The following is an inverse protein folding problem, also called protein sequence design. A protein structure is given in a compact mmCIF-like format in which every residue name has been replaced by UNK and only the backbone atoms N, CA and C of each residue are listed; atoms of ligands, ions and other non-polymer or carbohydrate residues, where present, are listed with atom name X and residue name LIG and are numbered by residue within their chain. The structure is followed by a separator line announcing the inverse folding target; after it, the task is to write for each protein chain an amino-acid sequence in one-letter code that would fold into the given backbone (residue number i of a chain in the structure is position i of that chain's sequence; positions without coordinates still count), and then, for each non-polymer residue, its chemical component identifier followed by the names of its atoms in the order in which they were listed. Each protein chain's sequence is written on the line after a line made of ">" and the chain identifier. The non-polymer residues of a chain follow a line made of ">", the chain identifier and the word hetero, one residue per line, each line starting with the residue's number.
data_IF_949099007013
#
_entry.id   IF_949099007013
#
_cell.length_a   1.000
_cell.length_b   1.000
_cell.length_c   1.000
_cell.angle_alpha   90.00
_cell.angle_beta   90.00
_cell.angle_gamma   90.00
#
_symmetry.space_group_name_H-M   'P 1'
#
loop_
_entity.id
_entity.type
_entity.pdbx_description
1 polymer ?
#
# COMPACT_ATOMS: atom_id res chain seq x y z
N UNK A 1 -33.22 -6.74 -8.59
CA UNK A 1 -33.77 -6.72 -7.99
C UNK A 1 -33.07 -5.64 -6.89
N UNK A 2 -31.80 -5.75 -6.84
CA UNK A 2 -30.61 -4.14 -6.75
C UNK A 2 -31.16 -2.84 -6.55
N UNK A 3 -31.84 -2.50 -7.87
CA UNK A 3 -32.48 -1.42 -8.36
C UNK A 3 -33.80 -1.52 -7.82
N UNK A 4 -34.20 -2.52 -7.37
CA UNK A 4 -35.86 -2.65 -6.86
C UNK A 4 -35.40 -2.46 -5.09
N UNK A 5 -34.51 -2.66 -4.72
CA UNK A 5 -34.28 -2.50 -3.00
C UNK A 5 -34.01 -0.78 -2.89
N UNK A 6 -32.80 -0.38 -3.83
CA UNK A 6 -31.88 0.87 -3.85
C UNK A 6 -33.31 1.99 -3.94
N UNK A 7 -33.96 1.46 -5.07
CA UNK A 7 -35.39 2.15 -5.29
C UNK A 7 -36.57 2.03 -4.58
N UNK A 8 -36.61 1.90 -3.81
CA UNK A 8 -37.16 1.58 -2.61
C UNK A 8 -37.27 2.42 -1.35
N UNK A 9 -35.76 1.94 -1.07
CA UNK A 9 -35.21 3.45 -0.08
C UNK A 9 -34.91 4.05 -0.76
N UNK A 10 -34.90 4.78 -1.85
CA UNK A 10 -34.84 6.32 -2.25
C UNK A 10 -36.28 6.88 -2.57
N UNK A 11 -37.51 6.20 -2.33
CA UNK A 11 -38.99 6.30 -2.68
C UNK A 11 -39.18 6.49 -1.65
N UNK A 12 -38.69 6.02 -0.25
CA UNK A 12 -39.04 5.81 1.31
C UNK A 12 -38.08 7.25 1.98
N UNK A 13 -37.01 7.63 1.42
CA UNK A 13 -36.86 8.49 1.41
C UNK A 13 -37.15 10.35 0.74
N UNK A 14 -37.57 10.18 -0.25
CA UNK A 14 -38.56 11.12 -1.00
C UNK A 14 -39.63 11.32 -0.23
N UNK A 15 -40.80 9.93 0.11
CA UNK A 15 -41.55 10.65 1.23
C UNK A 15 -41.27 11.22 2.42
N UNK A 16 -40.09 10.77 3.13
CA UNK A 16 -39.90 11.52 4.13
C UNK A 16 -39.69 12.85 3.85
N UNK A 17 -38.53 13.65 3.10
CA UNK A 17 -38.46 14.62 2.17
C UNK A 17 -39.45 15.18 2.69
N UNK A 18 -40.63 15.44 1.45
CA UNK A 18 -42.10 15.50 1.91
C UNK A 18 -42.71 15.82 2.70
N UNK A 19 -42.36 14.78 3.72
CA UNK A 19 -43.57 14.85 4.68
C UNK A 19 -43.11 15.92 6.04
N UNK A 20 -41.49 15.92 6.22
CA UNK A 20 -40.91 16.74 7.00
C UNK A 20 -40.75 17.98 6.37
N UNK A 21 -41.31 18.72 5.25
CA UNK A 21 -41.24 19.50 4.85
C UNK A 21 -42.69 20.10 4.75
N UNK A 22 -44.04 19.16 4.86
CA UNK A 22 -45.25 19.66 5.02
C UNK A 22 -45.60 19.39 6.69
N UNK A 23 -44.64 18.75 7.78
CA UNK A 23 -45.11 18.72 8.76
C UNK A 23 -43.97 19.61 10.06
N UNK A 24 -43.61 20.96 9.12
CA UNK A 24 -42.68 22.08 9.96
C UNK A 24 -43.43 22.77 10.78
N UNK A 25 -42.30 22.96 11.30
CA UNK A 25 -42.43 24.14 12.61
C UNK A 25 -44.53 24.62 13.08
N UNK A 26 -44.97 25.04 12.27
CA UNK A 26 -46.18 25.59 12.37
C UNK A 26 -47.55 24.80 12.54
N UNK A 27 -47.21 23.53 12.92
CA UNK A 27 -48.37 22.76 12.96
C UNK A 27 -48.99 22.72 14.31
N UNK A 28 -50.22 22.10 14.41
CA UNK A 28 -51.16 22.19 15.50
C UNK A 28 -50.57 20.81 16.62
N UNK A 29 -50.58 21.43 17.85
CA UNK A 29 -50.05 20.37 18.89
C UNK A 29 -51.10 19.05 18.93
N UNK A 30 -51.68 18.80 18.02
CA UNK A 30 -52.50 17.46 18.13
C UNK A 30 -52.11 16.56 17.05
N UNK A 31 -51.71 17.39 15.74
CA UNK A 31 -50.38 16.45 14.67
C UNK A 31 -49.01 16.06 14.84
N UNK A 32 -48.30 17.05 15.89
CA UNK A 32 -47.34 16.44 16.68
C UNK A 32 -47.12 15.01 17.11
N UNK A 33 -48.24 14.78 17.54
CA UNK A 33 -48.37 13.63 17.77
C UNK A 33 -48.56 11.99 17.20
N UNK A 34 -50.03 12.71 15.69
CA UNK A 34 -49.68 11.65 15.07
C UNK A 34 -48.57 11.60 14.07
N UNK A 35 -47.97 13.26 14.12
CA UNK A 35 -46.21 12.97 13.09
C UNK A 35 -45.71 12.00 13.89
N UNK A 36 -45.48 12.15 15.13
CA UNK A 36 -44.47 11.28 16.06
C UNK A 36 -44.93 9.66 15.44
N UNK A 37 -46.54 9.08 16.00
CA UNK A 37 -46.30 7.95 15.46
C UNK A 37 -46.21 7.58 14.43
N UNK A 38 -46.40 8.13 13.00
CA UNK A 38 -45.99 8.05 11.75
C UNK A 38 -44.55 8.00 11.73
N UNK A 39 -43.79 8.42 11.94
CA UNK A 39 -42.23 8.80 12.17
C UNK A 39 -41.38 7.22 12.66
N UNK A 40 -42.37 6.75 13.51
CA UNK A 40 -42.03 5.36 14.45
C UNK A 40 -42.53 4.30 13.56
N UNK A 41 -43.44 4.21 12.91
CA UNK A 41 -43.73 3.43 12.19
C UNK A 41 -43.24 3.44 10.92
N UNK A 42 -42.75 3.93 10.00
CA UNK A 42 -41.64 4.73 9.12
C UNK A 42 -40.72 4.00 9.32
N UNK A 43 -39.76 4.06 10.62
CA UNK A 43 -38.42 3.77 11.01
C UNK A 43 -38.71 2.38 11.45
N UNK A 44 -39.69 1.61 11.96
CA UNK A 44 -39.80 0.39 12.00
C UNK A 44 -40.04 -0.42 10.77
N UNK A 45 -40.25 0.36 9.94
CA UNK A 45 -40.60 -0.48 8.21
C UNK A 45 -39.61 -0.40 7.57
N UNK A 46 -38.60 1.33 7.98
CA UNK A 46 -37.79 0.76 7.01
C UNK A 46 -36.28 -0.02 7.91
N UNK A 47 -36.00 -0.23 9.12
CA UNK A 47 -35.05 -1.06 9.55
C UNK A 47 -35.09 -2.85 8.97
N UNK A 48 -36.19 -3.51 8.29
CA UNK A 48 -35.91 -4.53 7.51
C UNK A 48 -35.18 -4.59 5.87
N UNK A 49 -35.64 -3.53 5.68
CA UNK A 49 -35.51 -3.09 4.15
C UNK A 49 -34.06 -2.84 4.22
N UNK A 50 -33.42 -1.71 5.19
CA UNK A 50 -32.07 -1.87 5.02
C UNK A 50 -31.54 -3.27 5.66
N UNK A 51 -31.50 -3.70 6.15
CA UNK A 51 -31.16 -5.23 6.43
C UNK A 51 -31.49 -6.32 5.39
N UNK A 52 -32.13 -5.81 4.46
CA UNK A 52 -32.26 -6.80 3.60
C UNK A 52 -31.36 -6.23 2.20
N UNK A 53 -31.34 -4.61 2.01
CA UNK A 53 -29.50 -4.27 1.38
C UNK A 53 -28.69 -4.65 1.65
N UNK A 54 -28.65 -4.80 3.43
CA UNK A 54 -27.04 -4.63 3.47
C UNK A 54 -26.53 -6.56 3.43
N UNK A 55 -27.63 -7.07 3.67
CA UNK A 55 -27.16 -8.90 3.25
C UNK A 55 -27.15 -8.60 1.78
N UNK A 56 -27.55 -8.27 0.98
CA UNK A 56 -27.62 -8.30 -0.66
C UNK A 56 -26.08 -8.03 -0.91
N UNK A 57 -25.77 -6.67 0.00
CA UNK A 57 -24.65 -6.05 -0.05
C UNK A 57 -23.00 -6.96 -0.11
N UNK A 58 -23.34 -7.70 0.89
CA UNK A 58 -22.35 -8.39 1.40
C UNK A 58 -22.62 -9.51 0.30
N UNK A 59 -23.32 -9.82 -0.41
CA UNK A 59 -23.10 -11.27 -1.37
C UNK A 59 -22.64 -10.32 -2.21
N UNK A 60 -22.95 -8.98 -2.81
CA UNK A 60 -22.43 -8.79 -4.40
C UNK A 60 -20.85 -8.52 -3.88
N UNK A 61 -20.81 -8.13 -2.73
CA UNK A 61 -19.09 -7.52 -2.58
C UNK A 61 -18.35 -9.13 -2.47
N UNK A 62 -19.04 -9.75 -2.20
CA UNK A 62 -18.13 -11.21 -2.24
C UNK A 62 -18.16 -11.75 -3.53
N UNK A 63 -19.27 -11.55 -4.95
CA UNK A 63 -19.54 -11.95 -5.83
C UNK A 63 -18.26 -10.98 -6.79
N UNK A 64 -18.25 -9.69 -6.13
CA UNK A 64 -17.36 -9.24 -7.16
C UNK A 64 -16.24 -8.84 -7.28
N UNK A 65 -15.31 -9.09 -5.94
CA UNK A 65 -14.07 -9.34 -5.25
C UNK A 65 -13.54 -10.52 -5.70
N UNK A 66 -14.67 -12.15 -5.26
CA UNK A 66 -14.43 -13.34 -6.48
C UNK A 66 -14.14 -13.32 -8.27
N UNK A 67 -14.68 -12.01 -8.30
CA UNK A 67 -14.33 -12.08 -10.15
C UNK A 67 -13.07 -10.60 -10.46
N UNK A 68 -12.64 -10.68 -9.29
CA UNK A 68 -11.75 -8.72 -9.10
C UNK A 68 -10.18 -9.25 -10.09
N UNK A 69 -9.75 -9.09 -10.91
CA UNK A 69 -8.68 -8.65 -11.34
C UNK A 69 -7.52 -8.30 -11.14
N UNK A 70 -7.70 -7.24 -10.13
CA UNK A 70 -6.57 -6.20 -9.84
C UNK A 70 -6.17 -5.11 -10.39
N UNK A 71 -6.78 -5.50 -11.50
CA UNK A 71 -6.03 -4.39 -12.84
C UNK A 71 -5.95 -2.69 -12.32
N UNK A 72 -5.75 -1.85 -13.20
CA UNK A 72 -5.81 -0.07 -12.74
C UNK A 72 -6.88 0.42 -13.68
N UNK A 73 -8.02 0.75 -13.12
CA UNK A 73 -9.36 1.37 -13.30
C UNK A 73 -9.39 2.56 -13.31
N UNK A 74 -9.34 3.59 -13.94
CA UNK A 74 -9.96 4.97 -13.75
C UNK A 74 -11.14 4.97 -12.94
N UNK A 75 -11.02 5.96 -12.15
CA UNK A 75 -12.32 6.23 -11.12
C UNK A 75 -13.25 7.22 -11.90
N UNK A 76 -14.50 6.29 -12.12
CA UNK A 76 -15.77 7.08 -13.26
C UNK A 76 -16.01 8.60 -12.50
N UNK A 77 -16.01 9.44 -13.04
CA UNK A 77 -16.38 11.07 -12.69
C UNK A 77 -17.77 11.60 -11.25
N UNK A 78 -18.87 10.33 -11.72
CA UNK A 78 -19.47 9.96 -10.30
C UNK A 78 -18.61 10.08 -8.96
N UNK A 79 -18.22 9.40 -8.61
CA UNK A 79 -17.61 8.96 -7.33
C UNK A 79 -16.46 9.55 -7.33
N UNK A 80 -15.71 10.37 -8.41
CA UNK A 80 -14.87 11.32 -8.20
C UNK A 80 -15.42 12.67 -7.31
N UNK A 81 -16.99 13.30 -7.85
CA UNK A 81 -17.43 14.21 -7.17
C UNK A 81 -18.15 14.18 -5.94
N UNK A 82 -18.54 12.88 -5.85
CA UNK A 82 -18.86 12.45 -4.19
C UNK A 82 -17.49 12.59 -3.37
N UNK A 83 -16.46 11.57 -3.37
CA UNK A 83 -15.06 11.76 -3.24
C UNK A 83 -14.74 13.44 -2.46
N UNK A 84 -14.88 14.04 -3.58
CA UNK A 84 -14.83 15.41 -3.40
C UNK A 84 -15.44 16.13 -2.80
N UNK A 85 -16.60 15.68 -2.61
CA UNK A 85 -17.94 16.38 -1.61
C UNK A 85 -17.38 15.88 -0.17
N UNK A 86 -17.10 14.43 -0.01
CA UNK A 86 -16.89 13.85 1.49
C UNK A 86 -15.77 14.39 1.47
N UNK A 87 -14.61 14.52 1.11
CA UNK A 87 -13.53 15.29 1.60
C UNK A 87 -13.38 16.89 1.79
N UNK A 88 -14.33 17.44 1.04
CA UNK A 88 -15.12 19.09 0.87
C UNK A 88 -15.30 19.50 2.06
N UNK A 89 -16.72 18.23 2.60
CA UNK A 89 -17.02 18.41 4.05
C UNK A 89 -16.38 18.11 5.54
N UNK A 90 -15.51 17.53 5.03
CA UNK A 90 -14.55 17.28 6.04
C UNK A 90 -13.17 18.29 6.23
N UNK A 91 -12.77 19.00 5.04
CA UNK A 91 -11.76 19.84 5.06
C UNK A 91 -12.23 21.18 5.26
N UNK A 92 -13.42 21.59 5.49
CA UNK A 92 -13.95 22.75 5.20
C UNK A 92 -13.67 23.77 3.69
N UNK A 93 -13.03 23.01 2.85
CA UNK A 93 -12.62 24.18 1.42
C UNK A 93 -13.38 23.23 0.20
N UNK A 94 -13.94 24.51 -0.29
CA UNK A 94 -14.77 24.02 -1.34
C UNK A 94 -14.18 23.55 -2.38
N UNK A 95 -14.40 22.80 -3.03
CA UNK A 95 -13.89 22.11 -4.35
C UNK A 95 -13.36 23.15 -5.23
N UNK A 96 -12.10 23.66 -5.51
CA UNK A 96 -11.26 24.66 -6.56
C UNK A 96 -11.51 23.59 -7.69
N UNK A 97 -12.31 23.45 -9.05
CA UNK A 97 -12.62 23.09 -10.24
C UNK A 97 -11.54 23.15 -10.72
N UNK A 98 -10.34 21.87 -11.01
CA UNK A 98 -9.55 21.42 -11.96
C UNK A 98 -10.43 20.63 -12.92
N UNK A 99 -10.83 20.97 -14.02
CA UNK A 99 -11.20 20.90 -15.16
C UNK A 99 -10.62 19.76 -16.41
N UNK A 100 -11.23 18.50 -15.65
CA UNK A 100 -10.91 17.57 -16.55
C UNK A 100 -12.33 17.24 -17.28
N UNK A 101 -11.76 16.65 -18.60
CA UNK A 101 -12.64 16.64 -19.41
C UNK A 101 -13.28 15.59 -19.57
N UNK A 102 -14.62 14.57 -20.05
CA UNK A 102 -14.93 13.59 -19.51
C UNK A 102 -14.58 12.62 -21.01
N UNK A 103 -13.60 11.76 -20.62
CA UNK A 103 -13.64 10.88 -22.09
C UNK A 103 -14.45 9.56 -21.93
N UNK A 104 -14.62 9.48 -22.83
CA UNK A 104 -16.32 8.50 -22.42
C UNK A 104 -15.15 6.92 -22.42
N UNK A 105 -16.21 6.02 -21.59
CA UNK A 105 -15.80 5.20 -20.81
C UNK A 105 -17.37 3.66 -20.30
N UNK A 106 -16.91 3.02 -21.06
CA UNK A 106 -18.10 1.86 -21.27
C UNK A 106 -18.96 1.24 -20.19
N UNK A 107 -20.75 1.35 -20.69
CA UNK A 107 -21.43 1.26 -19.72
C UNK A 107 -21.42 -0.37 -18.87
N UNK A 108 -20.72 -0.85 -19.13
CA UNK A 108 -20.35 -2.50 -18.43
C UNK A 108 -20.05 -2.31 -16.92
N UNK A 109 -18.73 -1.43 -16.79
CA UNK A 109 -17.85 -1.87 -15.86
C UNK A 109 -18.52 -0.76 -14.28
N UNK A 110 -19.67 -0.16 -14.63
CA UNK A 110 -20.66 1.11 -13.49
C UNK A 110 -20.98 0.29 -12.88
N UNK A 111 -21.37 -1.24 -13.16
CA UNK A 111 -22.42 -1.78 -12.29
C UNK A 111 -22.24 -2.52 -10.22
N UNK A 112 -20.77 -2.47 -10.15
CA UNK A 112 -20.26 -3.33 -9.70
C UNK A 112 -19.41 -2.44 -8.02
N UNK A 113 -19.27 -1.28 -8.33
CA UNK A 113 -18.46 -0.29 -7.27
C UNK A 113 -19.54 1.10 -6.68
N UNK A 114 -20.68 0.71 -7.62
CA UNK A 114 -21.68 2.10 -7.86
C UNK A 114 -22.71 2.09 -6.50
N UNK A 115 -22.28 0.76 -6.21
CA UNK A 115 -23.35 0.36 -4.84
C UNK A 115 -22.72 0.34 -3.67
N UNK A 116 -21.05 0.49 -3.34
CA UNK A 116 -20.69 0.64 -2.66
C UNK A 116 -21.53 1.68 -1.43
N UNK A 117 -22.05 0.48 -0.19
CA UNK A 117 -23.02 1.12 0.98
C UNK A 117 -22.60 1.95 1.54
N UNK A 118 -21.07 2.58 1.73
CA UNK A 118 -20.73 3.22 2.06
C UNK A 118 -20.92 5.17 1.51
N UNK A 119 -20.87 4.91 0.73
CA UNK A 119 -21.43 6.11 -0.35
C UNK A 119 -23.09 6.95 0.07
N UNK A 120 -23.53 5.87 -0.29
CA UNK A 120 -25.26 5.64 0.06
C UNK A 120 -25.59 6.01 1.54
N UNK A 121 -24.82 5.14 2.27
CA UNK A 121 -25.13 4.98 3.77
C UNK A 121 -24.84 6.53 4.57
N UNK A 122 -23.99 7.51 3.75
CA UNK A 122 -23.83 8.98 3.99
C UNK A 122 -25.34 9.76 3.82
N UNK A 123 -25.99 9.70 2.71
CA UNK A 123 -27.02 9.91 2.20
C UNK A 123 -28.19 9.86 3.07
N UNK A 124 -27.98 8.53 3.71
CA UNK A 124 -29.12 7.61 3.98
C UNK A 124 -29.00 8.02 5.72
N UNK A 125 -27.87 8.10 6.02
CA UNK A 125 -27.95 8.69 7.78
C UNK A 125 -28.39 10.22 7.88
N UNK A 126 -28.32 11.19 6.36
CA UNK A 126 -28.59 12.07 6.57
C UNK A 126 -30.11 12.74 6.65
N UNK A 127 -30.98 11.56 5.83
CA UNK A 127 -32.10 11.27 5.29
C UNK A 127 -32.89 10.83 6.73
N UNK A 128 -31.96 10.15 7.53
CA UNK A 128 -32.59 8.92 8.45
C UNK A 128 -31.93 8.88 9.54
N UNK A 129 -32.15 10.10 10.60
CA UNK A 129 -31.46 10.08 11.90
C UNK A 129 -32.21 9.13 12.72
N UNK A 130 -33.36 8.46 12.92
CA UNK A 130 -33.36 7.56 13.70
C UNK A 130 -33.31 6.18 13.40
N UNK A 131 -32.42 5.88 12.27
CA UNK A 131 -32.22 4.65 11.63
C UNK A 131 -30.25 4.72 11.16
N UNK A 132 -29.95 5.94 11.79
CA UNK A 132 -28.52 6.38 11.66
C UNK A 132 -27.53 5.26 12.51
N UNK A 133 -27.63 5.10 13.93
CA UNK A 133 -26.71 4.06 14.10
C UNK A 133 -26.74 2.29 13.63
N UNK A 134 -28.09 1.74 13.39
CA UNK A 134 -28.11 0.76 12.37
C UNK A 134 -27.66 1.01 11.14
N UNK A 135 -27.75 2.14 10.19
CA UNK A 135 -26.78 2.59 8.89
C UNK A 135 -25.29 2.46 9.04
N UNK A 136 -24.75 3.26 10.02
CA UNK A 136 -23.57 3.24 10.33
C UNK A 136 -22.39 1.78 11.22
N UNK A 137 -22.98 1.20 11.85
CA UNK A 137 -23.36 -0.56 11.57
C UNK A 137 -23.26 -1.01 10.56
N UNK A 138 -24.10 -1.20 9.15
CA UNK A 138 -24.05 -1.67 8.47
C UNK A 138 -23.15 -1.84 7.53
N UNK A 139 -22.54 -0.30 7.34
CA UNK A 139 -21.75 0.33 6.88
C UNK A 139 -19.96 -0.25 7.51
N UNK A 140 -20.03 0.07 8.50
CA UNK A 140 -18.88 -0.85 9.15
C UNK A 140 -18.51 -2.24 8.83
N UNK A 141 -19.99 -3.29 9.06
CA UNK A 141 -19.72 -4.24 8.57
C UNK A 141 -19.75 -4.90 7.21
N UNK A 142 -19.81 -3.74 6.41
CA UNK A 142 -19.53 -4.47 4.78
C UNK A 142 -18.05 -4.09 4.27
N UNK A 143 -17.69 -3.23 5.14
CA UNK A 143 -15.80 -2.48 5.25
C UNK A 143 -15.43 -3.67 5.49
N UNK A 144 -15.42 -4.17 6.96
CA UNK A 144 -14.68 -5.31 7.23
C UNK A 144 -15.21 -6.66 6.48
N UNK A 145 -16.41 -6.75 6.01
CA UNK A 145 -16.65 -7.56 4.88
C UNK A 145 -15.40 -7.73 3.59
N UNK A 146 -15.57 -6.76 3.16
CA UNK A 146 -14.58 -6.20 2.10
C UNK A 146 -13.31 -6.88 2.78
N UNK A 147 -12.56 -6.06 3.21
CA UNK A 147 -11.20 -6.35 3.62
C UNK A 147 -11.12 -8.01 3.99
N UNK A 148 -11.48 -8.43 4.95
CA UNK A 148 -11.64 -10.12 5.02
C UNK A 148 -11.28 -11.01 3.46
N UNK A 149 -12.28 -9.86 2.85
CA UNK A 149 -12.07 -11.10 1.05
C UNK A 149 -11.16 -10.46 0.61
N UNK A 150 -10.72 -9.70 0.55
CA UNK A 150 -9.56 -9.13 -0.48
C UNK A 150 -8.38 -9.54 0.19
N UNK A 151 -8.33 -9.90 1.73
CA UNK A 151 -7.35 -10.57 2.46
C UNK A 151 -7.22 -11.78 1.77
N UNK A 152 -8.03 -12.44 2.13
CA UNK A 152 -7.97 -14.42 1.88
C UNK A 152 -7.73 -13.87 0.07
N UNK A 153 -8.48 -13.49 -0.67
CA UNK A 153 -8.32 -13.30 -2.05
C UNK A 153 -6.32 -13.20 -2.52
N UNK A 154 -6.03 -12.29 -1.70
CA UNK A 154 -4.96 -11.54 -2.10
C UNK A 154 -3.84 -12.29 -1.04
N UNK A 155 -3.75 -12.12 0.06
CA UNK A 155 -2.71 -12.72 0.91
C UNK A 155 -2.97 -14.58 1.24
N UNK A 156 -4.31 -14.73 1.33
CA UNK A 156 -4.82 -15.88 1.37
C UNK A 156 -4.89 -17.36 -0.01
N UNK A 157 -3.94 -16.57 -1.43
CA UNK A 157 -4.19 -17.04 -2.69
C UNK A 157 -5.59 -17.72 -3.02
N UNK A 158 -6.74 -17.02 -2.54
CA UNK A 158 -8.17 -17.57 -2.99
C UNK A 158 -8.10 -17.33 -4.56
N UNK A 159 -7.60 -15.95 -5.08
CA UNK A 159 -7.68 -15.29 -6.13
C UNK A 159 -6.75 -16.51 -7.04
N UNK A 160 -6.22 -17.17 -6.83
CA UNK A 160 -5.39 -18.02 -8.07
C UNK A 160 -5.74 -19.37 -7.56
N UNK A 161 -6.69 -20.16 -6.58
CA UNK A 161 -7.39 -21.21 -6.50
C UNK A 161 -8.61 -21.47 -7.11
N UNK A 162 -9.27 -20.06 -7.34
CA UNK A 162 -10.67 -19.73 -7.75
C UNK A 162 -10.57 -19.58 -9.28
N UNK A 163 -9.19 -19.59 -9.93
CA UNK A 163 -8.35 -19.67 -11.30
C UNK A 163 -8.54 -18.32 -12.06
N UNK A 164 -9.09 -16.77 -11.24
CA UNK A 164 -8.79 -15.50 -11.66
C UNK A 164 -8.12 -14.85 -11.97
N UNK A 165 -7.14 -15.38 -11.36
CA UNK A 165 -5.44 -14.72 -11.51
C UNK A 165 -4.41 -16.08 -11.17
N UNK A 166 -3.85 -16.29 -12.60
CA UNK A 166 -2.86 -17.45 -12.82
C UNK A 166 -1.57 -17.21 -11.64
N UNK A 167 -1.30 -16.44 -11.22
CA UNK A 167 -0.33 -15.66 -10.12
C UNK A 167 -0.43 -14.28 -9.41
N UNK A 168 -0.19 -14.25 -7.93
CA UNK A 168 -0.48 -12.94 -7.36
C UNK A 168 1.10 -12.78 -7.75
N UNK A 169 1.29 -11.15 -8.33
CA UNK A 169 2.61 -10.33 -8.23
C UNK A 169 2.30 -9.24 -7.86
N UNK A 170 3.57 -8.98 -7.49
CA UNK A 170 3.71 -7.18 -6.70
C UNK A 170 2.81 -6.16 -7.12
N UNK A 171 2.22 -6.73 -8.13
CA UNK A 171 1.27 -5.19 -8.81
C UNK A 171 -0.08 -5.63 -8.30
N UNK A 172 -0.60 -6.34 -7.54
CA UNK A 172 -1.57 -6.94 -6.96
C UNK A 172 -1.80 -6.55 -6.00
N UNK A 173 -0.37 -7.04 -5.38
CA UNK A 173 -0.07 -6.48 -3.51
C UNK A 173 -0.40 -4.80 -3.93
N UNK A 174 0.24 -4.44 -4.28
CA UNK A 174 0.79 -2.95 -4.37
C UNK A 174 -1.19 -1.59 -4.37
N UNK A 175 -2.01 -2.54 -5.45
CA UNK A 175 -3.49 -1.87 -5.46
C UNK A 175 -3.61 -2.48 -4.75
N UNK A 176 -3.58 -3.98 -4.15
CA UNK A 176 -4.79 -3.73 -2.80
C UNK A 176 -3.83 -2.96 -1.64
N UNK A 177 -3.03 -2.63 -1.58
CA UNK A 177 -2.34 -2.04 -0.70
C UNK A 177 -3.04 -0.39 -0.68
N UNK A 178 -3.18 0.08 -1.89
CA UNK A 178 -3.87 1.62 -2.22
C UNK A 178 -5.05 1.68 -2.23
N UNK A 179 -6.25 0.53 -2.24
CA UNK A 179 -7.47 -0.01 -1.71
C UNK A 179 -7.02 0.38 -0.30
N UNK A 180 -6.22 -0.49 0.14
CA UNK A 180 -6.70 -0.37 2.23
C UNK A 180 -5.97 0.76 2.38
N UNK A 181 -5.40 2.21 2.00
CA UNK A 181 -4.45 3.37 2.45
C UNK A 181 -6.00 4.26 1.77
N UNK A 182 -6.87 4.00 0.68
CA UNK A 182 -7.63 4.65 0.23
C UNK A 182 -9.02 5.31 1.60
N UNK A 183 -9.52 3.61 1.85
CA UNK A 183 -10.51 3.16 2.77
C UNK A 183 -10.06 4.20 4.56
N UNK A 184 -8.69 3.64 4.72
CA UNK A 184 -8.37 4.35 5.82
C UNK A 184 -7.93 5.75 5.89
N UNK A 185 -8.03 6.18 5.06
CA UNK A 185 -8.19 8.02 4.72
C UNK A 185 -9.79 8.30 4.84
N UNK A 186 -10.66 7.69 3.82
CA UNK A 186 -11.43 7.83 3.45
C UNK A 186 -12.96 7.45 4.89
N UNK A 187 -12.56 6.61 5.81
CA UNK A 187 -13.81 6.21 6.98
C UNK A 187 -13.23 7.11 8.04
N UNK A 188 -12.19 7.72 8.25
CA UNK A 188 -12.47 8.86 9.48
C UNK A 188 -13.39 10.27 9.10
N UNK A 189 -12.83 10.38 7.65
CA UNK A 189 -13.88 11.51 7.10
C UNK A 189 -15.20 11.07 6.96
N UNK A 190 -15.90 9.95 6.60
CA UNK A 190 -16.99 9.94 7.03
C UNK A 190 -17.60 9.60 8.28
N UNK A 191 -16.66 9.23 9.46
CA UNK A 191 -16.60 9.54 11.11
C UNK A 191 -17.49 10.50 11.23
N UNK A 192 -16.65 11.98 10.48
CA UNK A 192 -17.19 13.33 11.11
C UNK A 192 -18.04 13.58 10.57
N UNK A 193 -18.40 13.42 9.27
CA UNK A 193 -19.99 13.45 8.85
C UNK A 193 -21.25 12.62 9.45
N UNK A 194 -20.88 11.92 9.66
CA UNK A 194 -21.84 10.97 10.83
C UNK A 194 -22.01 11.55 11.83
N UNK A 195 -21.27 12.02 12.50
CA UNK A 195 -21.37 12.39 14.10
C UNK A 195 -21.78 13.45 13.90
N UNK A 196 -21.65 14.69 12.70
CA UNK A 196 -22.56 15.53 12.74
C UNK A 196 -24.08 15.53 12.72
N UNK A 197 -24.08 14.46 11.36
CA UNK A 197 -25.78 14.05 10.81
C UNK A 197 -26.72 14.06 12.14
N UNK A 198 -25.91 12.98 12.80
CA UNK A 198 -26.69 12.47 13.67
C UNK A 198 -26.50 13.36 15.54
N UNK A 199 -26.10 14.60 15.38
CA UNK A 199 -25.92 15.74 16.42
C UNK A 199 -26.95 16.56 15.97
N UNK A 200 -27.10 16.69 14.64
CA UNK A 200 -28.19 17.49 14.52
C UNK A 200 -29.58 16.91 14.70
N UNK A 201 -29.69 15.53 13.85
CA UNK A 201 -30.83 15.11 13.99
C UNK A 201 -31.31 14.55 15.51
N UNK A 202 -30.45 14.20 16.29
CA UNK A 202 -31.04 13.93 17.74
C UNK A 202 -30.82 14.26 18.84
N UNK A 203 -31.42 15.29 19.89
CA UNK A 203 -30.94 15.36 20.58
C UNK A 203 -30.83 14.57 22.06
N UNK A 204 -31.22 13.82 22.13
CA UNK A 204 -30.84 12.36 23.49
C UNK A 204 -30.36 11.85 23.15
N UNK A 205 -28.98 11.71 21.70
CA UNK A 205 -28.66 9.82 21.75
C UNK A 205 -27.21 10.08 21.97
N UNK A 206 -26.75 10.88 22.72
CA UNK A 206 -25.35 11.01 22.65
C UNK A 206 -24.56 9.50 23.11
N UNK A 207 -25.15 8.79 23.87
CA UNK A 207 -24.44 7.08 24.13
C UNK A 207 -24.27 6.24 23.22
N UNK A 208 -25.74 6.53 22.35
CA UNK A 208 -26.17 4.86 21.32
C UNK A 208 -25.52 5.42 19.96
N UNK A 209 -24.93 6.83 19.89
CA UNK A 209 -24.31 6.80 18.34
C UNK A 209 -22.51 6.70 18.80
N UNK A 210 -22.05 6.55 19.50
CA UNK A 210 -20.56 6.68 19.99
C UNK A 210 -19.95 5.40 19.85
N UNK A 211 -21.08 4.15 20.20
CA UNK A 211 -20.28 2.69 19.94
C UNK A 211 -20.27 1.97 18.14
N UNK A 212 -21.22 2.74 17.77
CA UNK A 212 -21.35 2.45 16.09
C UNK A 212 -20.14 3.32 15.31
N UNK A 213 -20.04 4.21 15.78
CA UNK A 213 -18.41 5.21 15.33
C UNK A 213 -17.66 4.76 15.51
N UNK A 214 -17.24 4.69 16.84
CA UNK A 214 -15.95 3.49 17.40
C UNK A 214 -15.75 2.48 16.59
N UNK A 215 -16.75 1.51 16.58
CA UNK A 215 -16.50 0.38 15.55
C UNK A 215 -15.94 0.45 14.36
N UNK A 216 -16.06 2.26 13.45
CA UNK A 216 -15.87 2.43 12.12
C UNK A 216 -14.26 2.65 12.51
N UNK A 217 -13.95 3.00 13.81
CA UNK A 217 -12.21 3.57 13.89
C UNK A 217 -11.85 2.04 14.17
N UNK A 218 -12.35 0.76 14.65
CA UNK A 218 -11.30 -0.09 14.75
C UNK A 218 -11.24 -1.11 13.05
N UNK A 219 -12.57 -0.74 12.04
CA UNK A 219 -12.39 -1.02 10.48
C UNK A 219 -11.25 -0.50 10.21
N UNK A 220 -11.08 0.66 10.49
CA UNK A 220 -9.60 1.99 10.07
C UNK A 220 -8.23 0.91 10.72
N UNK A 221 -8.67 0.50 11.65
CA UNK A 221 -7.47 -0.32 12.31
C UNK A 221 -7.20 -1.32 11.76
N UNK A 222 -8.02 -1.92 11.01
CA UNK A 222 -8.34 -3.08 10.44
C UNK A 222 -7.81 -3.26 8.96
N UNK A 223 -8.02 -2.19 8.56
CA UNK A 223 -7.24 -1.77 7.25
C UNK A 223 -5.85 -1.59 7.29
N UNK A 224 -5.32 -1.18 7.87
CA UNK A 224 -4.13 -0.65 8.21
C UNK A 224 -3.28 -2.03 8.89
N UNK A 225 -4.10 -3.02 9.39
CA UNK A 225 -3.17 -3.97 10.33
C UNK A 225 -2.63 -5.11 8.43
N UNK A 226 -4.20 -4.99 7.80
CA UNK A 226 -3.94 -5.53 6.23
C UNK A 226 -2.83 -5.19 5.20
N UNK A 227 -2.56 -3.73 5.38
CA UNK A 227 -1.46 -3.00 4.98
C UNK A 227 -0.78 -3.00 5.04
N UNK A 228 -0.43 -3.94 6.45
CA UNK A 228 0.89 -3.79 6.91
C UNK A 228 1.46 -5.25 6.93
N UNK A 229 0.71 -6.24 6.52
CA UNK A 229 0.78 -7.60 6.33
C UNK A 229 1.11 -7.24 4.64
N UNK A 230 0.73 -7.19 3.75
CA UNK A 230 1.10 -6.87 2.66
C UNK A 230 1.92 -6.05 2.25
N UNK A 231 2.12 -5.52 2.90
CA UNK A 231 4.36 -4.58 2.85
C UNK A 231 5.01 -5.86 3.46
N UNK A 232 4.52 -6.27 4.31
CA UNK A 232 5.42 -7.58 5.02
C UNK A 232 5.13 -8.50 3.77
N UNK A 233 4.73 -8.81 2.97
CA UNK A 233 4.79 -10.07 1.94
C UNK A 233 5.38 -9.63 0.77
N UNK A 234 5.49 -8.36 0.71
CA UNK A 234 6.32 -7.48 -0.23
C UNK A 234 8.00 -7.41 -0.13
N UNK A 235 8.19 -7.12 0.73
CA UNK A 235 9.53 -7.00 1.66
C UNK A 235 10.09 -8.38 1.47
N UNK A 236 9.20 -9.80 1.85
CA UNK A 236 9.76 -11.07 2.20
C UNK A 236 9.96 -11.44 0.69
N UNK A 237 8.73 -10.91 -0.30
CA UNK A 237 9.32 -11.10 -2.34
C UNK A 237 10.58 -10.92 -2.36
N UNK A 238 11.21 -9.12 -1.60
CA UNK A 238 12.23 -9.12 -2.08
C UNK A 238 13.36 -9.73 -1.70
N UNK A 239 12.90 -9.89 -0.16
CA UNK A 239 14.04 -10.56 0.41
C UNK A 239 14.53 -12.33 0.35
N UNK A 240 13.73 -12.39 -1.02
CA UNK A 240 13.46 -13.92 -1.24
C UNK A 240 14.42 -14.07 -2.46
N UNK A 241 14.15 -13.13 -3.60
CA UNK A 241 15.00 -12.28 -4.61
C UNK A 241 16.13 -12.40 -4.27
N UNK A 242 16.82 -11.38 -3.23
CA UNK A 242 17.74 -11.21 -2.53
C UNK A 242 18.78 -12.65 -2.25
N UNK A 243 17.97 -13.19 -1.12
CA UNK A 243 18.28 -14.78 -1.06
C UNK A 243 18.49 -15.75 -2.05
N UNK A 244 17.86 -15.44 -3.50
CA UNK A 244 18.72 -16.03 -4.30
C UNK A 244 19.83 -16.21 -5.30
N UNK A 245 19.54 -14.73 -5.38
CA UNK A 245 20.99 -14.14 -5.69
C UNK A 245 22.64 -13.72 -5.18
N UNK A 246 22.36 -13.81 -3.65
CA UNK A 246 23.47 -13.82 -2.17
C UNK A 246 23.95 -15.25 -2.54
N UNK A 247 23.11 -16.37 -2.56
CA UNK A 247 23.67 -17.72 -2.82
C UNK A 247 24.48 -17.61 -3.82
N UNK A 248 24.11 -17.65 -5.00
CA UNK A 248 25.47 -16.82 -6.17
C UNK A 248 26.72 -16.12 -5.70
N UNK A 249 25.96 -14.61 -5.61
CA UNK A 249 27.13 -14.00 -5.15
C UNK A 249 28.45 -14.22 -4.28
N UNK A 250 27.95 -15.04 -2.82
CA UNK A 250 28.81 -15.07 -1.35
C UNK A 250 29.13 -16.95 -1.91
N UNK A 251 28.59 -17.31 -2.83
CA UNK A 251 28.99 -19.10 -2.64
C UNK A 251 29.51 -19.33 -3.94
N UNK A 252 29.46 -18.31 -4.80
CA UNK A 252 30.48 -18.86 -6.20
C UNK A 252 31.90 -17.27 -6.40
N UNK A 253 32.94 -17.69 -7.25
CA UNK A 253 34.06 -16.65 -7.02
C UNK A 253 33.77 -15.67 -8.32
N UNK A 254 34.64 -14.62 -7.70
CA UNK A 254 34.29 -13.49 -9.00
C UNK A 254 35.19 -13.98 -9.86
N UNK A 255 34.98 -13.30 -11.31
CA UNK A 255 35.76 -13.57 -12.65
C UNK A 255 36.73 -13.18 -12.37
N UNK A 256 37.95 -13.96 -12.89
CA UNK A 256 38.82 -13.26 -13.24
C UNK A 256 39.56 -12.37 -14.08
N UNK A 257 40.22 -11.18 -13.27
CA UNK A 257 40.56 -9.70 -13.76
C UNK A 257 41.90 -9.71 -14.43
N UNK A 258 42.25 -10.37 -15.65
CA UNK A 258 42.93 -9.88 -16.48
C UNK A 258 44.02 -8.82 -16.52
N UNK A 259 43.17 -8.02 -15.99
CA UNK A 259 43.62 -6.10 -16.17
C UNK A 259 44.73 -5.99 -14.82
N UNK A 260 45.01 -5.44 -14.93
CA UNK A 260 46.19 -4.41 -14.04
C UNK A 260 45.63 -3.45 -13.67
N UNK A 261 44.70 -3.29 -12.21
CA UNK A 261 44.44 -2.55 -11.59
C UNK A 261 45.43 -0.92 -11.68
N UNK A 262 46.20 -1.11 -12.17
CA UNK A 262 47.20 0.19 -11.84
C UNK A 262 47.78 1.24 -12.83
N UNK A 263 47.07 1.39 -14.28
CA UNK A 263 47.13 2.22 -14.64
C UNK A 263 46.17 3.51 -14.10
N UNK A 264 45.74 3.24 -12.90
CA UNK A 264 44.49 4.38 -12.68
C UNK A 264 45.30 4.68 -11.31
N UNK A 265 46.46 4.92 -10.95
CA UNK A 265 46.94 5.92 -9.74
C UNK A 265 48.50 6.74 -10.09
N UNK A 266 48.61 7.34 -11.58
CA UNK A 266 49.98 7.78 -11.83
C UNK A 266 49.31 8.98 -12.49
N UNK A 267 47.90 9.37 -12.66
CA UNK A 267 47.66 10.51 -13.07
C UNK A 267 46.28 10.95 -12.80
N UNK A 268 46.76 12.27 -11.60
CA UNK A 268 45.23 12.79 -10.94
C UNK A 268 43.98 13.50 -11.51
N UNK A 269 43.92 12.58 -12.60
CA UNK A 269 41.93 12.99 -12.89
C UNK A 269 41.43 11.89 -12.35
N UNK A 270 40.54 12.65 -11.56
CA UNK A 270 39.61 12.34 -10.48
C UNK A 270 38.24 11.72 -11.59
N UNK A 271 38.02 11.53 -12.75
CA UNK A 271 37.28 11.35 -13.26
C UNK A 271 37.60 10.02 -14.36
N UNK A 272 39.00 9.26 -14.33
CA UNK A 272 39.17 8.13 -14.82
C UNK A 272 38.47 6.81 -14.32
N UNK A 273 37.79 6.53 -15.62
CA UNK A 273 36.85 5.47 -15.31
C UNK A 273 37.12 4.39 -14.62
N UNK A 274 37.07 4.29 -13.23
CA UNK A 274 37.36 3.08 -12.59
C UNK A 274 36.24 2.09 -13.15
N UNK A 275 36.99 1.49 -14.46
CA UNK A 275 36.30 0.22 -14.35
C UNK A 275 35.35 -0.94 -13.65
N UNK A 276 34.59 -0.61 -12.94
CA UNK A 276 33.85 -1.83 -12.09
C UNK A 276 33.51 -3.15 -12.81
N UNK A 277 34.39 -4.08 -12.19
CA UNK A 277 33.85 -5.64 -12.65
C UNK A 277 33.33 -6.42 -11.52
N UNK A 278 31.85 -6.19 -11.65
CA UNK A 278 31.00 -6.87 -10.63
C UNK A 278 30.85 -8.09 -10.74
N UNK A 279 30.42 -9.14 -9.76
CA UNK A 279 29.31 -10.33 -9.28
C UNK A 279 28.60 -10.40 -10.62
N UNK A 280 28.64 -11.56 -11.52
CA UNK A 280 27.48 -11.74 -12.61
C UNK A 280 26.02 -11.72 -11.89
N UNK A 281 26.13 -12.01 -10.93
CA UNK A 281 24.95 -12.19 -9.53
C UNK A 281 24.37 -10.98 -9.17
N UNK A 282 25.14 -9.90 -9.24
CA UNK A 282 24.89 -8.49 -9.00
C UNK A 282 23.74 -8.07 -10.04
N UNK A 283 23.97 -8.28 -10.98
CA UNK A 283 23.19 -7.85 -12.98
C UNK A 283 21.34 -8.14 -12.45
N UNK A 284 21.54 -9.44 -12.19
CA UNK A 284 20.19 -10.29 -12.35
C UNK A 284 19.45 -9.93 -10.75
N UNK A 285 19.90 -9.28 -9.87
CA UNK A 285 19.71 -8.83 -8.49
C UNK A 285 18.84 -7.18 -8.72
N UNK A 286 20.24 -6.48 -9.32
CA UNK A 286 19.64 -4.56 -9.78
C UNK A 286 18.25 -4.79 -10.55
N UNK A 287 18.48 -6.24 -12.09
CA UNK A 287 17.13 -5.93 -12.61
C UNK A 287 15.72 -6.75 -11.86
N UNK A 288 16.05 -7.08 -10.39
CA UNK A 288 14.54 -7.62 -9.92
C UNK A 288 14.20 -6.27 -9.08
N UNK A 289 15.36 -5.76 -8.64
CA UNK A 289 15.09 -4.50 -7.55
C UNK A 289 14.70 -3.38 -8.85
N UNK A 290 14.66 -3.02 -9.89
CA UNK A 290 14.48 -1.93 -10.85
C UNK A 290 13.07 -2.65 -11.07
N UNK A 291 12.75 -3.95 -11.29
CA UNK A 291 11.19 -4.32 -11.84
C UNK A 291 10.42 -3.95 -11.36
N UNK A 292 10.75 -4.38 -9.12
CA UNK A 292 9.83 -4.12 -8.59
C UNK A 292 9.91 -2.36 -8.06
N UNK A 293 10.76 -1.93 -7.97
CA UNK A 293 10.88 -0.34 -7.86
C UNK A 293 9.44 0.05 -9.23
N UNK A 294 10.00 -0.18 -9.97
CA UNK A 294 8.88 0.27 -11.38
C UNK A 294 7.50 0.02 -11.08
N UNK A 295 7.04 -1.23 -10.90
CA UNK A 295 5.73 -1.72 -10.29
C UNK A 295 5.32 -0.54 -8.92
N UNK A 296 5.72 -0.55 -7.90
CA UNK A 296 5.75 -0.02 -6.89
C UNK A 296 5.84 1.27 -6.71
N UNK A 297 6.55 2.22 -7.29
CA UNK A 297 6.24 3.62 -7.51
C UNK A 297 5.05 4.15 -8.47
N UNK A 298 5.46 3.17 -9.14
CA UNK A 298 3.65 3.46 -10.40
C UNK A 298 2.61 3.53 -9.48
N UNK A 299 2.71 2.81 -8.33
CA UNK A 299 1.18 2.47 -7.96
C UNK A 299 1.11 3.18 -6.63
N UNK A 300 1.96 2.58 -5.49
CA UNK A 300 2.47 3.59 -4.28
C UNK A 300 2.70 4.98 -4.03
N UNK A 301 2.74 5.80 -2.36
CA UNK A 301 3.32 6.83 -2.49
C UNK A 301 4.51 6.62 -2.45
N UNK A 302 5.31 7.47 -2.87
CA UNK A 302 6.75 7.28 -1.98
C UNK A 302 7.38 7.13 -1.14
N UNK A 303 6.94 7.32 0.07
CA UNK A 303 6.41 7.32 1.23
C UNK A 303 6.63 5.26 1.77
N UNK A 304 5.40 5.00 1.10
CA UNK A 304 5.09 3.40 1.30
C UNK A 304 6.10 2.71 0.50
N UNK A 305 6.84 3.39 -0.50
CA UNK A 305 7.92 2.62 -1.28
C UNK A 305 9.29 2.56 -0.46
N UNK A 306 9.09 3.54 -0.03
CA UNK A 306 10.77 3.87 1.30
C UNK A 306 9.97 3.22 2.15
N UNK A 307 9.65 3.26 2.54
CA UNK A 307 8.96 2.09 4.04
C UNK A 307 9.45 0.41 3.18
N UNK A 308 8.56 -0.37 2.34
CA UNK A 308 8.69 -1.29 1.71
C UNK A 308 10.35 -1.76 1.53
N UNK A 309 11.13 -1.22 0.77
CA UNK A 309 12.60 -1.14 0.63
C UNK A 309 13.60 -0.46 1.48
N UNK A 310 12.99 0.62 2.32
CA UNK A 310 13.89 0.26 3.73
C UNK A 310 13.95 -1.30 5.04
N UNK A 311 12.83 -1.74 4.76
CA UNK A 311 12.85 -3.19 5.79
C UNK A 311 13.21 -4.31 5.23
N UNK A 312 12.89 -3.92 3.68
CA UNK A 312 13.88 -5.27 3.04
C UNK A 312 15.42 -5.14 2.74
N UNK A 313 15.77 -4.19 2.69
CA UNK A 313 17.59 -3.72 2.46
C UNK A 313 17.87 -4.24 4.13
N UNK A 314 17.07 -3.86 5.28
CA UNK A 314 17.68 -4.09 6.52
C UNK A 314 17.57 -5.56 6.75
N UNK A 315 16.85 -6.35 6.26
CA UNK A 315 16.67 -7.97 6.07
C UNK A 315 17.78 -8.38 5.59
N UNK A 316 18.23 -7.69 4.06
CA UNK A 316 19.55 -7.91 3.43
C UNK A 316 20.64 -8.03 3.73
N UNK A 317 20.82 -6.84 4.50
CA UNK A 317 21.99 -6.41 5.59
C UNK A 317 22.42 -7.40 6.41
N UNK A 318 21.34 -7.94 7.20
CA UNK A 318 21.04 -8.81 8.30
C UNK A 318 21.55 -10.48 7.73
N UNK A 319 20.86 -10.68 6.88
CA UNK A 319 21.32 -11.78 5.93
C UNK A 319 22.80 -11.81 5.26
N UNK A 320 22.89 -10.70 4.96
CA UNK A 320 24.61 -10.71 3.96
C UNK A 320 25.53 -11.12 5.33
N UNK A 321 25.38 -10.17 6.56
CA UNK A 321 26.26 -10.51 7.45
C UNK A 321 26.55 -12.16 8.30
N UNK A 322 24.83 -12.71 8.25
CA UNK A 322 24.82 -14.31 9.00
C UNK A 322 25.66 -14.95 7.45
N UNK A 323 25.68 -14.74 6.29
CA UNK A 323 26.12 -15.41 5.24
C UNK A 323 27.62 -15.11 5.37
N UNK A 324 28.02 -14.37 5.89
CA UNK A 324 29.77 -13.61 5.65
C UNK A 324 30.08 -15.04 7.10
N UNK A 325 29.32 -14.53 7.99
CA UNK A 325 29.84 -15.77 9.53
C UNK A 325 29.90 -16.82 9.46
N UNK A 326 29.08 -17.36 8.28
CA UNK A 326 28.56 -18.83 8.04
C UNK A 326 29.98 -19.62 6.79
N UNK A 327 30.94 -18.92 7.05
CA UNK A 327 32.24 -18.85 6.00
C UNK A 327 31.86 -18.70 4.14
N UNK A 328 32.15 -17.95 3.73
CA UNK A 328 32.09 -18.50 2.23
C UNK A 328 32.87 -19.72 2.02
N UNK A 329 31.90 -20.36 1.17
CA UNK A 329 32.29 -21.50 0.85
C UNK A 329 33.35 -21.02 -0.91
N UNK A 330 34.20 -19.83 -0.79
CA UNK A 330 35.00 -19.85 -1.89
C UNK A 330 36.16 -20.56 -1.78
N UNK A 331 36.71 -22.08 -1.66
CA UNK A 331 37.50 -22.13 -2.01
C UNK A 331 38.34 -22.16 -3.53
N UNK A 332 39.12 -21.19 -3.47
CA UNK A 332 39.88 -20.68 -4.23
C UNK A 332 39.46 -20.26 -6.03
N UNK A 333 39.43 -19.00 -6.02
CA UNK A 333 40.21 -18.27 -7.06
C UNK A 333 40.52 -17.07 -7.39
N UNK A 334 40.69 -15.71 -8.20
CA UNK A 334 42.31 -15.25 -8.16
C UNK A 334 42.50 -14.27 -7.35
N UNK A 335 41.94 -14.39 -5.88
CA UNK A 335 42.11 -12.93 -4.63
C UNK A 335 43.40 -13.29 -4.57
N UNK A 336 44.10 -12.19 -4.64
CA UNK A 336 45.36 -11.42 -4.53
C UNK A 336 45.59 -11.02 -3.51
N UNK A 337 46.85 -10.75 -2.59
CA UNK A 337 46.74 -9.87 -1.78
C UNK A 337 47.24 -8.19 -1.32
N UNK A 338 46.63 -8.38 -2.99
CA UNK A 338 47.12 -6.58 -3.50
C UNK A 338 46.01 -5.85 -3.38
N UNK A 339 45.74 -4.81 -3.21
CA UNK A 339 44.97 -3.46 -3.58
C UNK A 339 43.96 -3.79 -4.74
N UNK A 340 42.64 -3.29 -4.93
CA UNK A 340 41.90 -4.10 -5.80
C UNK A 340 41.52 -5.30 -6.35
N UNK A 341 42.29 -6.23 -5.73
CA UNK A 341 42.19 -7.74 -5.58
C UNK A 341 42.02 -8.95 -4.85
N UNK A 342 41.99 -8.21 -3.35
CA UNK A 342 41.42 -8.88 -2.68
C UNK A 342 39.64 -9.35 -2.80
N UNK A 343 39.61 -10.36 -1.67
CA UNK A 343 38.26 -10.57 -1.92
C UNK A 343 37.33 -9.48 -1.25
N UNK A 344 37.84 -8.34 0.13
CA UNK A 344 37.32 -7.75 0.43
C UNK A 344 37.12 -6.49 -0.36
N UNK A 345 37.99 -6.11 -1.62
CA UNK A 345 38.51 -5.23 -2.26
C UNK A 345 37.30 -5.32 -3.32
N UNK A 346 36.86 -6.65 -4.33
CA UNK A 346 35.91 -7.21 -4.65
C UNK A 346 34.72 -6.69 -4.27
N UNK A 347 34.27 -7.34 -3.21
CA UNK A 347 33.09 -6.84 -2.73
C UNK A 347 32.85 -5.43 -2.51
N UNK A 348 34.06 -4.70 -2.36
CA UNK A 348 33.74 -3.34 -2.45
C UNK A 348 33.33 -3.00 -3.58
N UNK A 349 33.75 -3.26 -4.68
CA UNK A 349 33.59 -2.90 -5.96
C UNK A 349 32.25 -3.34 -6.31
N UNK A 350 31.86 -4.36 -5.64
CA UNK A 350 30.40 -4.97 -5.82
C UNK A 350 29.53 -3.45 -5.18
N UNK A 351 29.71 -3.42 -4.04
CA UNK A 351 28.91 -2.38 -3.47
C UNK A 351 28.62 -1.06 -4.37
N UNK A 352 29.66 -0.80 -4.66
CA UNK A 352 29.98 0.29 -5.82
C UNK A 352 28.53 0.53 -7.12
N UNK A 353 29.16 -1.47 -7.37
CA UNK A 353 28.20 -1.38 -8.64
C UNK A 353 26.88 -0.93 -7.87
N UNK A 354 26.22 -1.56 -7.06
CA UNK A 354 24.79 -1.17 -6.15
C UNK A 354 24.69 -0.16 -6.51
N UNK A 355 25.31 0.66 -5.84
CA UNK A 355 25.09 2.48 -5.76
C UNK A 355 24.89 2.79 -6.67
N UNK A 356 25.78 2.90 -7.75
CA UNK A 356 25.91 3.18 -9.08
C UNK A 356 24.30 3.09 -10.11
N UNK A 357 24.17 1.77 -10.03
CA UNK A 357 22.60 1.21 -10.65
C UNK A 357 21.45 1.83 -9.57
N UNK A 358 21.70 1.62 -8.75
CA UNK A 358 20.53 1.76 -7.60
C UNK A 358 20.57 2.87 -7.00
N UNK A 359 21.55 3.89 -6.97
CA UNK A 359 21.29 5.30 -6.81
C UNK A 359 20.55 6.25 -7.49
N UNK A 360 20.14 5.70 -8.75
CA UNK A 360 19.23 6.67 -9.89
C UNK A 360 17.83 6.61 -9.07
N UNK A 361 17.44 5.62 -8.64
CA UNK A 361 16.06 5.34 -8.07
C UNK A 361 15.20 6.45 -7.16
N UNK A 362 14.63 7.19 -7.33
CA UNK A 362 14.19 8.38 -6.65
C UNK A 362 13.37 7.74 -5.43
N UNK A 363 13.37 8.26 -3.87
CA UNK A 363 12.48 7.82 -3.04
C UNK A 363 13.11 6.06 -2.69
N UNK A 364 14.41 5.54 -2.81
CA UNK A 364 14.73 4.32 -2.02
C UNK A 364 16.40 5.06 -1.81
N UNK A 365 16.78 6.29 -2.34
CA UNK A 365 18.13 6.42 -2.07
C UNK A 365 18.47 6.47 -0.46
N UNK A 366 17.88 6.99 0.65
CA UNK A 366 18.01 6.84 2.40
C UNK A 366 18.08 5.23 2.22
N UNK A 367 17.23 4.13 2.26
CA UNK A 367 17.27 2.91 2.15
C UNK A 367 18.66 1.78 1.80
N UNK A 368 18.60 2.31 0.48
CA UNK A 368 19.94 2.01 -0.04
C UNK A 368 21.33 2.41 0.74
N UNK A 369 21.36 3.70 0.72
CA UNK A 369 22.49 4.09 1.79
C UNK A 369 22.67 3.33 3.22
N UNK A 370 22.09 3.43 3.80
CA UNK A 370 21.79 2.50 4.97
C UNK A 370 22.53 1.15 4.68
N UNK A 371 21.55 0.31 3.44
CA UNK A 371 21.92 -1.18 3.10
C UNK A 371 23.54 -1.05 2.57
N UNK A 372 24.22 -0.39 1.93
CA UNK A 372 25.61 0.13 1.56
C UNK A 372 26.55 -0.09 2.45
N UNK A 373 26.06 0.63 3.84
CA UNK A 373 26.70 1.46 4.84
C UNK A 373 26.98 0.26 5.83
N UNK A 374 25.69 -0.49 6.08
CA UNK A 374 25.92 -2.03 6.39
C UNK A 374 26.50 -3.37 6.35
N UNK A 375 26.15 -2.98 4.83
CA UNK A 375 26.93 -4.60 3.96
C UNK A 375 29.13 -3.54 4.33
N UNK A 376 29.31 -2.87 4.09
CA UNK A 376 30.38 -2.21 4.14
C UNK A 376 31.26 -2.18 5.29
N UNK A 377 30.31 -2.17 6.44
CA UNK A 377 30.55 -2.49 7.92
C UNK A 377 30.73 -3.73 8.58
N UNK A 378 29.99 -4.87 7.99
CA UNK A 378 29.85 -6.10 8.48
C UNK A 378 31.03 -6.96 7.38
N UNK A 379 31.43 -6.10 5.93
CA UNK A 379 32.57 -6.47 5.34
C UNK A 379 33.64 -6.40 6.49
N UNK A 380 33.34 -5.08 6.68
CA UNK A 380 34.90 -4.76 7.88
C UNK A 380 35.24 -5.44 9.13
N UNK A 381 33.62 -5.77 10.00
CA UNK A 381 33.71 -6.54 10.74
C UNK A 381 33.90 -8.12 10.72
N UNK A 382 33.69 -8.75 10.19
CA UNK A 382 33.63 -10.32 9.55
C UNK A 382 34.68 -10.85 8.89
N UNK A 383 35.09 -10.00 7.74
CA UNK A 383 36.45 -10.12 7.14
C UNK A 383 38.13 -10.76 8.22
N UNK A 384 38.92 -11.46 8.04
CA UNK A 384 40.15 -11.55 8.76
C UNK A 384 40.68 -10.34 8.15
N UNK A 385 41.25 -9.38 8.83
CA UNK A 385 42.19 -8.43 8.43
C UNK A 385 43.51 -9.08 8.50
N UNK A 386 43.89 -10.24 8.99
CA UNK A 386 45.24 -11.00 8.96
C UNK A 386 45.37 -11.96 7.98
N UNK A 387 44.30 -12.04 7.02
CA UNK A 387 44.20 -13.09 5.81
C UNK A 387 44.58 -12.16 3.99
N UNK A 388 45.71 -11.72 3.69
CA UNK A 388 45.69 -11.04 3.02
C UNK A 388 45.04 -11.03 1.70
N UNK A 389 44.47 -12.16 1.27
CA UNK A 389 43.38 -12.59 0.37
C UNK A 389 42.03 -12.11 0.79
N UNK A 390 41.56 -11.95 2.07
CA UNK A 390 39.81 -10.80 2.02
C UNK A 390 40.56 -9.74 3.02
N UNK A 391 41.47 -9.05 3.36
CA UNK A 391 41.50 -7.69 3.34
C UNK A 391 40.87 -6.75 2.73
N UNK A 392 40.20 -5.94 3.39
CA UNK A 392 39.54 -4.89 2.53
C UNK A 392 41.14 -3.08 2.66
N UNK A 393 41.51 -3.11 0.96
CA UNK A 393 42.54 -1.97 1.01
C UNK A 393 42.18 -0.68 1.61
N UNK A 394 42.62 -0.35 2.47
CA UNK A 394 41.96 1.46 2.76
C UNK A 394 42.55 2.36 1.73
N UNK A 395 43.10 1.96 0.58
CA UNK A 395 43.83 3.11 -0.70
C UNK A 395 42.65 2.62 -1.65
N UNK A 396 41.92 1.53 -1.70
CA UNK A 396 41.03 1.26 -2.39
C UNK A 396 39.31 1.67 -1.73
N UNK A 397 39.23 1.85 -0.85
CA UNK A 397 38.62 2.41 -0.11
C UNK A 397 38.29 4.09 -0.09
N UNK A 398 39.45 4.57 0.20
CA UNK A 398 38.74 5.56 0.09
C UNK A 398 39.19 6.24 -1.41
N UNK A 399 39.37 5.82 -2.67
CA UNK A 399 39.00 6.50 -3.63
C UNK A 399 37.72 5.82 -4.31
N UNK A 400 37.33 5.10 -3.56
CA UNK A 400 35.64 5.04 -4.04
C UNK A 400 35.02 5.75 -3.49
N UNK A 401 35.10 6.12 -2.30
CA UNK A 401 34.44 6.93 -1.35
C UNK A 401 34.48 8.45 -1.95
N UNK A 402 36.35 8.63 -2.14
CA UNK A 402 36.19 9.98 -2.76
C UNK A 402 35.23 10.14 -4.10
N UNK A 403 35.14 9.15 -4.73
CA UNK A 403 34.27 9.15 -6.29
C UNK A 403 32.96 9.39 -5.96
N UNK A 404 32.28 9.01 -4.75
CA UNK A 404 31.19 9.05 -4.33
C UNK A 404 30.79 7.71 -4.43
N UNK A 405 31.03 6.88 -4.94
CA UNK A 405 30.42 5.39 -5.53
C UNK A 405 30.12 4.72 -3.99
N UNK A 406 30.61 4.76 -3.00
CA UNK A 406 30.49 4.17 -1.79
C UNK A 406 30.30 4.96 -0.64
N UNK A 407 29.00 4.73 0.32
CA UNK A 407 28.87 5.61 1.33
C UNK A 407 30.25 5.85 2.14
N UNK A 408 30.47 7.36 2.72
CA UNK A 408 31.30 7.86 3.44
C UNK A 408 31.38 6.59 4.87
#
# INVERSE_FOLDING_TARGET
>A
LTAHTAEALDRVGELRRRWSERLGPGMPHSCRNVGAGLWCLLGTQTKPIIQAFHQRSLVEIQACLECERWERVDVPGTYSSLLAEIVGACTGQKPEGTGVSPEKTTEQEEQSVDRCLTFQGLRFCRDWGSCGPQIVWCVAQLLRHFNQQAHKMVLGGQAVQSQVLRKINATHLALCCQCCSLIEALVPCMQEILLRILEEGCQAAGALVLEPVGDLSKVTAEFAGHRTELFDKLTAILSERYDHHAKVWLGSAHLEVDVDPVPLLEFGDAKSDVHLHPHAALEGFVKDIVAMYTVLSRSMSPESVQTVFGKAFAEMAGKFELRLSSGMSVSCPPYEGLAWRSLGDRLLMDIAYLQEQLGRLRGISRPLQHLLSDLLHHIRARLPAEDPLQLLHPSTLEVLQKSGRVPL
#
